data_IF_837420055495
#
_entry.id   IF_837420055495
#
_cell.length_a   1.000
_cell.length_b   1.000
_cell.length_c   1.000
_cell.angle_alpha   90.00
_cell.angle_beta   90.00
_cell.angle_gamma   90.00
#
_symmetry.space_group_name_H-M   'P 1'
#
loop_
_entity.id
_entity.type
_entity.pdbx_description
1 polymer ?
#
# COMPACT_ATOMS: atom_id res chain seq x y z
N UNK A 1 -4.53 25.21 -0.76
CA UNK A 1 -5.34 25.02 0.58
C UNK A 1 -4.40 24.34 1.33
N UNK A 2 -4.69 24.36 2.71
CA UNK A 2 -4.37 23.80 4.07
C UNK A 2 -4.61 22.18 4.14
N UNK A 3 -3.66 21.75 4.10
CA UNK A 3 -4.57 19.77 4.53
C UNK A 3 -3.81 19.62 5.56
N UNK A 4 -4.82 19.56 6.71
CA UNK A 4 -4.19 18.68 7.72
C UNK A 4 -4.54 16.71 7.88
N UNK A 5 -4.05 16.06 7.74
CA UNK A 5 -3.35 14.61 7.56
C UNK A 5 -3.20 13.83 8.99
N UNK A 6 -4.33 13.24 8.89
CA UNK A 6 -4.09 12.35 10.28
C UNK A 6 -4.01 10.81 10.01
N UNK A 7 -2.66 10.12 10.64
CA UNK A 7 -2.51 9.37 9.98
C UNK A 7 -2.03 8.68 11.24
N UNK A 8 -2.63 7.55 12.34
CA UNK A 8 -1.80 7.21 13.56
C UNK A 8 -1.41 5.66 13.54
N UNK A 9 -0.15 5.41 13.32
CA UNK A 9 0.60 4.09 12.45
C UNK A 9 1.17 3.54 13.67
N UNK A 10 1.52 2.22 13.96
CA UNK A 10 2.01 1.79 14.99
C UNK A 10 3.50 0.93 14.31
N UNK A 11 3.12 0.83 12.87
CA UNK A 11 4.58 0.35 12.13
C UNK A 11 4.46 1.16 10.52
N UNK A 12 5.64 1.09 10.24
CA UNK A 12 5.97 1.60 8.81
C UNK A 12 5.28 0.44 8.01
N UNK A 13 4.35 1.15 6.38
CA UNK A 13 4.21 0.17 6.20
C UNK A 13 4.00 0.91 4.90
N UNK A 14 3.32 -0.17 3.68
CA UNK A 14 3.21 0.90 2.01
C UNK A 14 2.04 1.67 2.16
N UNK A 15 0.88 1.69 3.26
CA UNK A 15 0.04 2.55 2.92
C UNK A 15 0.61 4.10 3.94
N UNK A 16 1.87 4.01 4.89
CA UNK A 16 2.37 5.09 5.04
C UNK A 16 3.06 5.89 4.51
N UNK A 17 3.58 5.23 3.52
CA UNK A 17 5.02 5.81 2.57
C UNK A 17 4.00 6.23 1.97
N UNK A 18 2.74 5.78 0.78
CA UNK A 18 1.88 6.43 -0.25
C UNK A 18 1.59 7.52 0.30
N UNK A 19 1.14 7.56 2.07
CA UNK A 19 0.15 8.98 2.69
C UNK A 19 1.32 9.86 2.39
N UNK A 20 2.44 9.49 3.20
CA UNK A 20 3.69 10.96 3.10
C UNK A 20 4.11 11.43 1.69
N UNK A 21 4.10 10.55 0.57
CA UNK A 21 4.54 10.88 -0.73
C UNK A 21 3.38 11.66 -1.46
N UNK A 22 1.86 11.11 -1.07
CA UNK A 22 0.75 12.57 -1.38
C UNK A 22 1.30 13.67 -1.22
N UNK A 23 1.30 13.53 0.24
CA UNK A 23 1.10 14.67 1.33
C UNK A 23 2.88 15.77 0.50
N UNK A 24 3.58 15.43 0.83
CA UNK A 24 5.09 16.00 -0.26
C UNK A 24 4.53 16.40 -1.18
N UNK A 25 4.09 15.48 -1.95
CA UNK A 25 3.91 16.05 -3.67
C UNK A 25 2.80 17.15 -3.42
N UNK A 26 1.84 16.72 -2.65
CA UNK A 26 0.98 18.75 -2.69
C UNK A 26 1.88 19.67 -2.01
N UNK A 27 2.59 19.58 -0.87
CA UNK A 27 3.21 20.61 -0.31
C UNK A 27 4.41 20.88 -1.70
N UNK A 28 5.04 20.40 -2.80
CA UNK A 28 5.67 20.70 -3.69
C UNK A 28 4.97 21.35 -4.85
N UNK A 29 3.61 21.26 -4.54
CA UNK A 29 2.55 22.04 -5.58
C UNK A 29 2.35 23.80 -4.78
N UNK A 30 2.96 23.61 -3.96
CA UNK A 30 1.97 25.05 -3.09
C UNK A 30 1.24 24.43 -1.85
N UNK A 31 0.60 23.54 -1.07
CA UNK A 31 -0.10 23.77 -0.64
C UNK A 31 0.20 23.07 0.87
N UNK A 32 -0.09 24.31 1.52
CA UNK A 32 0.34 23.80 3.10
C UNK A 32 -0.22 22.60 3.54
N UNK A 33 0.51 21.42 4.29
CA UNK A 33 0.55 20.51 4.46
C UNK A 33 1.04 19.93 5.82
N UNK A 34 0.40 19.39 7.08
CA UNK A 34 0.62 19.31 8.28
C UNK A 34 0.08 18.04 8.60
N UNK A 35 0.91 17.20 9.11
CA UNK A 35 0.81 15.66 9.25
C UNK A 35 0.82 15.59 10.75
N UNK A 36 -0.47 14.80 11.61
CA UNK A 36 -0.83 14.74 12.80
C UNK A 36 -0.71 13.04 12.72
N UNK A 37 0.68 12.77 13.60
CA UNK A 37 1.37 11.18 13.20
C UNK A 37 1.56 11.04 14.88
N UNK A 38 2.11 9.10 15.03
CA UNK A 38 2.51 8.87 15.90
C UNK A 38 4.16 8.21 15.82
N UNK A 39 4.40 8.56 14.33
CA UNK A 39 5.47 7.82 13.60
C UNK A 39 6.29 8.98 12.59
N UNK A 40 6.72 9.76 13.29
CA UNK A 40 7.20 11.20 12.62
C UNK A 40 8.51 11.49 12.06
N UNK A 41 9.28 10.36 12.18
CA UNK A 41 10.40 9.90 11.19
C UNK A 41 10.00 9.80 9.67
N UNK A 42 8.62 9.78 9.35
CA UNK A 42 8.35 9.38 7.73
C UNK A 42 8.23 10.42 6.75
N UNK A 43 8.35 11.60 7.24
CA UNK A 43 8.22 12.89 6.39
C UNK A 43 9.30 13.84 5.84
N UNK A 44 9.87 14.34 5.18
CA UNK A 44 10.72 15.15 4.41
C UNK A 44 10.11 16.46 4.16
N UNK A 45 8.83 17.00 3.22
CA UNK A 45 8.41 17.54 2.91
C UNK A 45 7.36 19.09 3.91
N UNK A 46 6.40 17.86 4.59
CA UNK A 46 5.53 18.09 5.62
C UNK A 46 5.55 18.38 6.57
N UNK A 47 5.12 19.49 7.25
CA UNK A 47 5.15 19.75 9.00
C UNK A 47 4.17 18.53 9.59
N UNK A 48 5.40 17.75 10.51
CA UNK A 48 4.90 16.79 11.10
C UNK A 48 4.94 17.36 12.78
N UNK A 49 3.59 16.71 13.41
CA UNK A 49 2.93 17.00 14.54
C UNK A 49 2.65 15.99 15.35
N UNK A 50 3.63 15.57 16.44
CA UNK A 50 3.44 14.39 16.89
C UNK A 50 2.04 14.23 17.71
N UNK A 51 1.04 13.30 17.28
CA UNK A 51 -0.11 12.97 18.18
C UNK A 51 -0.43 11.72 18.69
N UNK A 52 -0.36 11.38 19.74
CA UNK A 52 -0.77 10.31 20.58
C UNK A 52 -1.95 9.89 20.41
N UNK A 53 -2.49 9.45 19.61
CA UNK A 53 -3.69 8.34 19.17
C UNK A 53 -2.88 7.24 19.16
N UNK A 54 -2.99 6.47 20.47
CA UNK A 54 -2.49 4.76 20.61
C UNK A 54 -3.67 4.23 20.58
N UNK A 55 -4.15 3.46 19.31
CA UNK A 55 -4.83 3.07 19.56
C UNK A 55 -5.08 1.35 18.95
N UNK A 56 -4.04 0.57 20.03
CA UNK A 56 -3.27 -1.00 19.53
C UNK A 56 -3.23 -1.31 18.04
N UNK A 57 -2.63 -1.95 18.03
CA UNK A 57 -2.25 -2.74 16.37
C UNK A 57 -4.01 -3.45 15.96
N UNK A 58 -3.80 -2.78 14.58
CA UNK A 58 -5.50 -3.47 13.90
C UNK A 58 -6.41 -3.49 14.33
N UNK A 59 -8.17 -3.26 13.87
CA UNK A 59 -9.33 -3.60 14.63
C UNK A 59 -9.07 -4.79 14.20
N UNK A 60 -9.22 -5.50 15.57
CA UNK A 60 -9.54 -6.80 16.08
C UNK A 60 -10.84 -6.60 16.67
N UNK A 61 -11.93 -7.92 16.47
CA UNK A 61 -13.51 -7.40 17.70
C UNK A 61 -12.83 -7.12 18.84
N UNK A 62 -11.82 -7.91 19.48
CA UNK A 62 -11.33 -7.00 20.66
C UNK A 62 -10.78 -5.18 20.69
N UNK A 63 -10.12 -5.09 19.99
CA UNK A 63 -9.86 -3.52 19.92
C UNK A 63 -10.92 -2.82 19.31
N UNK A 64 -11.81 -3.06 18.56
CA UNK A 64 -12.94 -2.49 18.19
C UNK A 64 -13.77 -2.27 19.62
N UNK A 65 -13.71 -2.90 20.64
CA UNK A 65 -14.83 -2.83 21.70
C UNK A 65 -14.24 -1.84 22.46
N UNK A 66 -12.34 -1.76 22.57
CA UNK A 66 -11.87 -0.93 23.17
C UNK A 66 -12.17 0.54 22.28
N UNK A 67 -11.93 0.83 21.18
CA UNK A 67 -11.93 1.43 20.41
C UNK A 67 -13.51 2.68 20.78
N UNK A 68 -14.48 1.52 20.68
CA UNK A 68 -15.56 2.89 21.43
C UNK A 68 -15.62 2.93 22.94
N UNK A 69 -14.81 2.37 23.23
CA UNK A 69 -15.05 2.60 24.53
C UNK A 69 -14.34 4.11 25.28
N UNK A 70 -13.07 4.12 24.10
CA UNK A 70 -12.19 4.85 24.08
C UNK A 70 -12.28 6.26 23.72
N UNK A 71 -13.47 6.24 22.47
CA UNK A 71 -13.88 7.22 21.70
C UNK A 71 -14.35 8.63 22.61
N UNK A 72 -14.00 8.90 23.57
CA UNK A 72 -14.79 10.16 24.18
C UNK A 72 -13.30 10.66 24.32
N UNK A 73 -12.32 10.10 25.05
CA UNK A 73 -10.96 10.13 25.41
C UNK A 73 -10.21 10.86 24.32
N UNK A 74 -10.47 9.95 22.93
CA UNK A 74 -9.32 10.22 21.44
C UNK A 74 -9.85 11.26 21.34
N UNK A 75 -11.46 11.32 20.92
CA UNK A 75 -12.09 12.28 19.99
C UNK A 75 -11.77 13.34 21.06
N UNK A 76 -11.53 13.80 22.12
CA UNK A 76 -10.73 15.01 22.60
C UNK A 76 -9.56 15.66 22.67
N UNK A 77 -8.32 14.11 22.34
CA UNK A 77 -7.26 14.57 21.94
C UNK A 77 -7.18 14.89 20.54
N UNK A 78 -7.57 14.50 19.68
CA UNK A 78 -7.89 14.61 17.95
C UNK A 78 -8.84 16.18 17.80
N UNK A 79 -9.65 16.58 18.56
CA UNK A 79 -10.18 17.75 18.69
C UNK A 79 -9.27 18.55 19.49
N UNK A 80 -8.66 18.57 20.19
CA UNK A 80 -7.20 19.80 20.78
C UNK A 80 -6.22 19.84 20.08
N UNK A 81 -5.65 18.66 19.31
CA UNK A 81 -4.64 19.05 18.49
C UNK A 81 -5.41 19.68 16.87
N UNK A 82 -6.60 19.50 16.37
CA UNK A 82 -6.92 19.89 14.96
C UNK A 82 -7.41 21.55 15.76
N UNK A 83 -7.80 21.90 16.87
CA UNK A 83 -8.08 23.06 17.16
C UNK A 83 -6.90 23.99 17.09
N UNK A 84 -5.86 23.31 17.18
CA UNK A 84 -3.91 24.15 17.45
C UNK A 84 -3.95 24.32 15.81
N UNK A 85 -4.49 23.68 14.49
CA UNK A 85 -4.26 23.84 13.37
C UNK A 85 -4.96 24.59 12.73
N UNK A 86 -6.30 25.41 13.07
CA UNK A 86 -7.05 26.08 12.31
C UNK A 86 -6.26 27.44 11.51
N UNK A 87 -6.79 27.75 10.69
CA UNK A 87 -8.16 27.32 9.97
C UNK A 87 -6.93 26.59 8.99
N UNK A 88 -8.00 25.71 8.33
CA UNK A 88 -7.52 24.25 7.53
C UNK A 88 -8.64 24.38 6.80
N UNK A 89 -8.51 23.69 5.30
CA UNK A 89 -9.57 23.48 4.29
C UNK A 89 -10.02 22.38 4.31
N UNK A 90 -8.84 21.03 3.99
CA UNK A 90 -8.89 19.40 4.13
C UNK A 90 -8.59 19.12 5.75
N UNK A 91 -9.61 17.93 6.13
CA UNK A 91 -8.81 16.88 7.47
C UNK A 91 -9.19 15.33 6.69
N UNK A 92 -7.88 15.10 6.12
CA UNK A 92 -7.66 13.47 6.09
C UNK A 92 -7.30 12.78 6.28
N UNK A 93 -7.98 11.61 6.40
CA UNK A 93 -8.07 11.15 7.60
C UNK A 93 -7.67 9.33 6.98
N UNK A 94 -6.73 8.98 7.29
CA UNK A 94 -6.07 7.69 6.20
C UNK A 94 -6.78 6.13 6.99
N UNK A 95 -6.84 5.66 8.36
CA UNK A 95 -7.51 4.62 9.00
C UNK A 95 -8.77 4.59 9.82
N UNK A 96 -9.31 3.46 9.80
CA UNK A 96 -10.81 3.58 10.44
C UNK A 96 -10.88 3.91 11.75
N UNK A 97 -9.89 3.84 12.55
CA UNK A 97 -10.15 4.77 14.05
C UNK A 97 -10.13 6.25 13.94
N UNK A 98 -9.38 7.05 13.21
CA UNK A 98 -9.28 8.35 12.66
C UNK A 98 -11.04 8.60 12.39
N UNK A 99 -11.47 7.90 11.29
CA UNK A 99 -12.34 7.84 10.38
C UNK A 99 -13.74 7.24 11.24
N UNK A 100 -13.35 6.59 12.42
CA UNK A 100 -14.66 6.76 13.11
C UNK A 100 -14.61 7.81 14.66
N UNK A 101 -13.64 8.17 14.43
CA UNK A 101 -13.60 9.28 15.22
C UNK A 101 -13.87 10.86 15.16
N UNK A 102 -14.35 10.78 13.72
CA UNK A 102 -15.19 11.99 13.37
C UNK A 102 -16.51 11.92 13.79
N UNK A 103 -17.26 10.54 14.35
CA UNK A 103 -18.43 11.02 15.13
C UNK A 103 -18.39 11.69 16.28
N UNK A 104 -16.68 12.13 17.16
CA UNK A 104 -16.99 13.15 17.86
C UNK A 104 -16.35 14.30 17.69
N UNK A 105 -16.21 14.59 16.22
CA UNK A 105 -15.90 15.73 15.63
C UNK A 105 -17.16 16.43 15.80
N UNK A 106 -17.11 18.11 16.56
CA UNK A 106 -18.19 19.17 15.70
C UNK A 106 -18.18 19.33 14.34
N UNK A 107 -18.89 19.91 13.50
CA UNK A 107 -18.57 20.32 12.13
C UNK A 107 -17.59 21.75 12.01
N UNK A 108 -17.74 22.14 12.90
CA UNK A 108 -16.40 23.31 13.31
C UNK A 108 -15.09 22.76 12.74
N UNK A 109 -14.68 21.15 13.29
CA UNK A 109 -13.62 21.30 12.92
C UNK A 109 -13.32 19.82 12.21
N UNK A 110 -14.37 19.64 11.13
CA UNK A 110 -14.44 18.79 10.25
C UNK A 110 -13.71 18.92 8.82
N UNK A 111 -13.91 20.61 8.76
CA UNK A 111 -13.26 21.12 7.36
C UNK A 111 -14.08 20.58 6.18
N UNK A 112 -13.33 20.40 4.83
CA UNK A 112 -13.28 19.37 4.27
C UNK A 112 -13.08 17.82 4.84
N UNK A 113 -14.22 16.97 4.76
CA UNK A 113 -13.76 15.77 5.24
C UNK A 113 -13.50 14.67 4.24
N UNK A 114 -12.31 14.22 4.39
CA UNK A 114 -11.70 13.47 3.26
C UNK A 114 -11.11 12.17 4.03
N UNK A 115 -11.58 10.79 3.20
CA UNK A 115 -11.38 9.52 3.76
C UNK A 115 -10.20 8.63 2.51
N UNK A 116 -9.39 8.86 3.51
CA UNK A 116 -8.21 7.58 2.28
C UNK A 116 -7.92 5.74 2.33
N UNK A 117 -8.59 5.40 1.64
CA UNK A 117 -8.94 3.93 1.90
C UNK A 117 -7.94 2.90 1.40
N UNK A 118 -7.26 2.52 1.88
CA UNK A 118 -5.64 1.69 1.59
C UNK A 118 -6.22 0.58 1.37
N UNK A 119 -7.63 -0.38 1.64
CA UNK A 119 -7.67 -1.73 1.07
C UNK A 119 -9.14 -1.55 1.19
N UNK A 120 -9.61 -3.11 1.13
CA UNK A 120 -10.83 -3.51 1.13
C UNK A 120 -11.84 -3.35 3.12
N UNK A 121 -13.14 -2.80 2.30
CA UNK A 121 -13.19 -2.97 4.08
C UNK A 121 -13.50 -4.04 4.79
N UNK A 122 -12.41 -4.08 6.36
CA UNK A 122 -12.28 -4.80 7.19
C UNK A 122 -13.74 -5.99 7.09
N UNK A 123 -13.60 -7.30 7.57
CA UNK A 123 -14.92 -7.84 7.63
C UNK A 123 -15.87 -7.82 8.44
N UNK A 124 -15.41 -7.32 10.17
CA UNK A 124 -16.33 -6.65 10.98
C UNK A 124 -17.08 -5.17 10.69
N UNK A 125 -16.60 -4.46 10.08
CA UNK A 125 -17.52 -3.57 9.41
C UNK A 125 -18.48 -3.61 8.24
N UNK A 126 -18.72 -5.01 7.99
CA UNK A 126 -19.16 -4.93 6.61
C UNK A 126 -21.06 -5.37 7.18
N UNK A 127 -20.94 -5.71 8.82
CA UNK A 127 -22.07 -6.05 8.53
C UNK A 127 -22.29 -5.52 10.24
N UNK A 128 -23.79 -5.74 10.79
CA UNK A 128 -24.01 -5.52 12.03
C UNK A 128 -24.19 -4.25 12.65
N UNK A 129 -23.89 -4.09 14.04
CA UNK A 129 -23.50 -3.05 14.63
C UNK A 129 -22.19 -1.84 14.18
N UNK A 130 -21.46 -3.19 13.90
CA UNK A 130 -20.10 -2.42 13.69
C UNK A 130 -20.05 -1.71 11.99
N UNK A 131 -21.19 -1.89 10.92
CA UNK A 131 -21.23 -1.21 9.97
C UNK A 131 -21.96 -0.37 10.08
N UNK A 132 -23.42 -0.09 10.84
CA UNK A 132 -24.15 1.03 11.30
C UNK A 132 -23.32 2.17 12.01
N UNK A 133 -22.56 1.74 12.86
CA UNK A 133 -21.80 3.05 12.98
C UNK A 133 -20.76 3.76 12.24
N UNK A 134 -19.99 2.50 11.39
CA UNK A 134 -19.54 2.71 9.91
C UNK A 134 -19.92 3.98 9.49
N UNK A 135 -20.87 3.55 9.03
CA UNK A 135 -21.99 4.00 7.71
C UNK A 135 -22.34 5.20 8.94
N UNK A 136 -22.70 5.49 10.11
CA UNK A 136 -22.44 6.99 10.71
C UNK A 136 -21.63 8.01 10.65
N UNK A 137 -20.52 7.11 10.97
CA UNK A 137 -19.37 7.63 10.53
C UNK A 137 -19.17 8.50 8.97
N UNK A 138 -19.49 7.64 8.10
CA UNK A 138 -19.41 7.60 6.70
C UNK A 138 -20.30 8.89 5.90
N UNK A 139 -21.25 9.17 6.85
CA UNK A 139 -22.24 10.20 5.87
C UNK A 139 -21.51 11.77 6.62
N UNK A 140 -20.32 11.72 7.45
CA UNK A 140 -19.40 12.55 7.53
C UNK A 140 -18.52 13.06 6.72
N UNK A 141 -18.03 12.15 6.21
CA UNK A 141 -17.32 12.49 5.01
C UNK A 141 -17.89 12.99 3.72
N UNK A 142 -16.94 13.79 3.23
CA UNK A 142 -17.66 14.90 1.84
C UNK A 142 -16.61 14.05 0.45
N UNK A 143 -15.41 12.99 0.93
CA UNK A 143 -15.01 12.31 -0.36
C UNK A 143 -14.86 11.68 0.38
N UNK A 144 -14.20 9.76 0.24
CA UNK A 144 -13.94 8.71 0.27
C UNK A 144 -12.79 8.35 -1.41
N UNK A 145 -11.04 8.01 -0.65
CA UNK A 145 -10.60 7.67 -1.98
C UNK A 145 -10.38 6.67 -2.03
N UNK A 146 -10.76 5.42 -2.48
CA UNK A 146 -10.15 3.93 -2.73
C UNK A 146 -9.22 3.76 -3.55
N UNK A 147 -7.81 3.29 -3.22
CA UNK A 147 -6.76 3.07 -3.63
C UNK A 147 -6.88 2.26 -4.98
N UNK A 148 -8.26 1.62 -5.51
CA UNK A 148 -8.82 0.50 -6.34
C UNK A 148 -9.91 0.59 -6.52
N UNK A 149 -10.44 0.15 -7.57
CA UNK A 149 -12.18 -0.34 -7.96
C UNK A 149 -12.49 -1.28 -6.93
N UNK A 150 -11.45 -2.62 -6.89
CA UNK A 150 -12.02 -3.10 -5.93
C UNK A 150 -12.35 -2.55 -4.58
N UNK A 151 -11.21 -2.01 -3.75
CA UNK A 151 -11.60 -1.13 -2.59
C UNK A 151 -12.77 -0.29 -2.92
N UNK A 152 -12.82 0.19 -4.04
CA UNK A 152 -14.63 1.35 -4.18
C UNK A 152 -15.68 0.69 -3.89
N UNK A 153 -15.28 -0.96 -4.67
CA UNK A 153 -17.01 -1.62 -4.81
C UNK A 153 -16.85 -2.00 -3.16
N UNK A 154 -16.26 -2.52 -2.63
CA UNK A 154 -16.36 -3.03 -0.81
C UNK A 154 -16.76 -1.86 -0.25
N UNK A 155 -16.36 -0.59 -0.47
CA UNK A 155 -16.74 0.28 0.50
C UNK A 155 -18.41 0.90 -0.08
N UNK A 156 -18.70 1.21 -1.31
CA UNK A 156 -19.87 1.52 -1.88
C UNK A 156 -21.02 0.02 -1.34
N UNK A 157 -20.53 -1.24 -1.72
CA UNK A 157 -21.64 -2.60 -1.12
C UNK A 157 -21.90 -2.17 0.36
N UNK A 158 -20.33 -1.51 1.30
CA UNK A 158 -20.76 -1.47 2.72
C UNK A 158 -21.66 -0.14 2.68
N UNK A 159 -22.38 0.44 2.22
CA UNK A 159 -22.82 1.94 2.09
C UNK A 159 -22.42 2.87 2.38
N UNK A 160 -21.45 3.47 1.77
CA UNK A 160 -20.85 4.62 1.39
C UNK A 160 -21.34 5.18 0.29
N UNK A 161 -21.39 6.47 0.00
CA UNK A 161 -21.98 7.35 -0.86
C UNK A 161 -21.27 7.36 -2.48
N UNK A 162 -21.54 6.22 -3.19
CA UNK A 162 -20.91 5.77 -4.65
C UNK A 162 -20.61 7.66 -5.64
N UNK A 163 -21.55 8.36 -5.30
CA UNK A 163 -21.19 9.56 -5.80
C UNK A 163 -20.14 10.69 -4.58
N UNK A 164 -19.51 9.58 -4.05
CA UNK A 164 -18.88 10.53 -3.07
C UNK A 164 -17.20 9.82 -2.62
N UNK A 165 -17.32 8.56 -3.25
CA UNK A 165 -16.22 7.58 -3.12
C UNK A 165 -15.37 7.43 -4.82
N UNK A 166 -14.24 8.10 -5.10
CA UNK A 166 -13.10 7.86 -5.83
C UNK A 166 -12.19 7.05 -5.57
N UNK A 167 -11.77 6.41 -7.18
CA UNK A 167 -10.50 5.82 -7.32
C UNK A 167 -9.36 6.74 -6.84
N UNK A 168 -8.34 6.73 -6.35
CA UNK A 168 -7.16 7.23 -6.27
C UNK A 168 -6.20 6.43 -5.71
N UNK A 169 -5.36 6.33 -7.08
CA UNK A 169 -4.13 5.56 -7.11
C UNK A 169 -2.81 5.86 -6.02
N UNK A 170 -2.03 4.94 -5.12
CA UNK A 170 -1.18 5.19 -4.23
C UNK A 170 -0.19 6.53 -5.36
N UNK A 171 0.08 7.42 -4.60
CA UNK A 171 1.48 7.82 -5.00
C UNK A 171 2.54 7.38 -4.49
N UNK A 172 3.69 7.34 -5.95
CA UNK A 172 5.05 7.14 -5.82
C UNK A 172 5.59 8.01 -6.08
N UNK A 173 6.89 8.20 -5.11
CA UNK A 173 7.89 9.39 -5.79
C UNK A 173 9.06 8.40 -6.86
N UNK A 174 8.53 8.50 -8.18
CA UNK A 174 8.80 7.70 -9.33
C UNK A 174 10.18 7.61 -9.83
N UNK A 175 10.63 8.73 -9.63
CA UNK A 175 12.28 8.94 -9.95
C UNK A 175 13.23 8.35 -8.94
N UNK A 176 12.94 8.32 -7.56
CA UNK A 176 13.65 7.09 -6.87
C UNK A 176 13.25 5.52 -6.92
N UNK A 177 12.82 5.49 -7.77
CA UNK A 177 12.41 3.86 -7.73
C UNK A 177 12.81 3.57 -9.37
N UNK A 178 13.80 3.29 -9.54
CA UNK A 178 14.34 2.95 -10.95
C UNK A 178 15.43 1.87 -10.97
N UNK A 179 15.07 0.95 -11.36
CA UNK A 179 16.31 -0.07 -12.09
C UNK A 179 17.23 0.42 -11.92
N UNK A 180 18.50 0.18 -11.63
CA UNK A 180 20.00 0.09 -11.55
C UNK A 180 20.72 -1.29 -11.94
N UNK A 181 21.47 -0.96 -13.02
CA UNK A 181 22.26 -2.28 -13.39
C UNK A 181 23.73 -1.85 -12.11
N UNK A 182 24.42 -0.93 -11.59
CA UNK A 182 24.70 -1.07 -10.84
C UNK A 182 24.72 -1.83 -9.15
N UNK A 183 23.36 -1.63 -8.79
CA UNK A 183 22.89 -1.75 -7.56
C UNK A 183 22.28 -3.54 -8.02
N UNK A 184 22.16 -4.28 -8.70
CA UNK A 184 22.26 -5.27 -9.66
C UNK A 184 22.82 -5.97 -8.93
N UNK A 185 23.60 -5.85 -9.35
CA UNK A 185 25.37 -6.53 -10.02
C UNK A 185 25.53 -6.40 -8.16
N UNK A 186 25.90 -5.27 -7.41
CA UNK A 186 26.32 -5.62 -5.93
C UNK A 186 25.82 -6.33 -5.34
N UNK A 187 23.83 -6.13 -5.11
CA UNK A 187 23.20 -7.28 -4.33
C UNK A 187 23.76 -8.56 -4.70
N UNK A 188 23.51 -8.98 -6.12
CA UNK A 188 24.12 -10.26 -6.94
C UNK A 188 25.21 -10.77 -6.36
N UNK A 189 26.22 -10.31 -6.19
CA UNK A 189 27.57 -10.19 -5.94
C UNK A 189 27.67 -10.49 -4.29
N UNK A 190 27.20 -9.37 -3.40
CA UNK A 190 26.94 -9.73 -1.86
C UNK A 190 26.22 -10.95 -1.58
N UNK A 191 25.58 -11.53 -2.57
CA UNK A 191 24.44 -13.07 -2.16
C UNK A 191 24.96 -13.61 -2.60
N UNK A 192 26.49 -13.49 -3.43
CA UNK A 192 27.02 -14.63 -4.17
C UNK A 192 26.19 -15.60 -5.19
N UNK A 193 25.64 -14.51 -6.17
CA UNK A 193 24.46 -14.66 -7.15
C UNK A 193 25.19 -14.20 -8.71
N UNK A 194 25.10 -15.87 -9.08
CA UNK A 194 26.05 -15.40 -11.08
C UNK A 194 25.11 -14.19 -11.34
N UNK A 195 25.28 -13.37 -12.38
CA UNK A 195 24.91 -13.04 -13.47
C UNK A 195 23.98 -13.16 -13.96
N UNK A 196 24.29 -14.34 -14.93
CA UNK A 196 23.38 -15.27 -15.68
C UNK A 196 22.28 -15.98 -14.63
N UNK A 197 22.64 -16.25 -13.54
CA UNK A 197 21.35 -16.79 -12.63
C UNK A 197 20.00 -16.41 -12.42
N UNK A 198 19.03 -17.13 -12.90
CA UNK A 198 17.43 -16.52 -12.61
C UNK A 198 17.18 -16.49 -11.24
N UNK A 199 16.63 -14.94 -11.16
CA UNK A 199 16.59 -14.15 -9.47
C UNK A 199 15.24 -14.36 -9.33
N UNK A 200 14.09 -14.75 -8.90
CA UNK A 200 12.83 -14.56 -8.37
C UNK A 200 12.74 -13.68 -7.20
N UNK A 201 11.71 -12.66 -7.10
CA UNK A 201 12.10 -11.47 -6.06
C UNK A 201 10.30 -11.67 -4.89
N UNK A 202 10.78 -11.26 -4.00
CA UNK A 202 9.30 -10.73 -3.45
C UNK A 202 9.92 -9.51 -2.26
N UNK A 203 9.52 -8.62 -2.26
CA UNK A 203 9.19 -7.46 -1.38
C UNK A 203 8.30 -7.34 -0.46
N UNK A 204 7.70 -8.06 0.88
CA UNK A 204 6.93 -8.03 1.70
C UNK A 204 6.84 -7.94 2.77
N UNK A 205 6.15 -7.89 3.68
CA UNK A 205 6.20 -8.19 5.07
C UNK A 205 6.44 -10.01 5.28
N UNK A 206 6.97 -10.08 5.82
CA UNK A 206 7.23 -11.65 6.28
C UNK A 206 5.84 -12.44 7.10
N UNK A 207 4.45 -12.08 6.66
CA UNK A 207 3.75 -12.54 7.60
C UNK A 207 2.35 -13.65 6.69
N UNK A 208 1.81 -14.64 7.31
CA UNK A 208 1.41 -15.08 6.72
C UNK A 208 0.09 -14.89 5.46
N UNK A 209 -0.43 -13.71 5.83
CA UNK A 209 -1.10 -12.77 4.80
C UNK A 209 -0.57 -13.03 3.06
N UNK A 210 0.63 -12.79 3.19
CA UNK A 210 1.74 -12.56 2.28
C UNK A 210 1.78 -14.09 1.31
N UNK A 211 1.46 -15.15 1.75
CA UNK A 211 1.58 -16.07 1.46
C UNK A 211 2.85 -16.76 0.50
N UNK A 212 3.67 -16.10 0.89
CA UNK A 212 5.38 -16.10 0.52
C UNK A 212 6.01 -17.81 1.06
N UNK A 213 5.25 -18.89 1.51
CA UNK A 213 5.00 -19.98 1.50
C UNK A 213 4.76 -20.71 0.05
N UNK A 214 3.64 -20.40 -0.51
CA UNK A 214 3.52 -20.43 -1.99
C UNK A 214 4.67 -20.48 -2.96
N UNK A 215 5.17 -19.06 -2.70
CA UNK A 215 6.67 -18.66 -3.46
C UNK A 215 7.76 -19.77 -3.16
N UNK A 216 8.15 -19.54 -2.05
CA UNK A 216 9.03 -20.69 -2.08
C UNK A 216 8.93 -22.59 -2.32
N UNK A 217 7.81 -22.80 -2.48
CA UNK A 217 7.84 -23.56 -2.74
C UNK A 217 7.27 -23.95 -4.52
N UNK A 218 6.95 -23.05 -5.29
CA UNK A 218 7.32 -22.93 -6.21
C UNK A 218 8.53 -23.15 -7.29
N UNK A 219 9.30 -21.75 -6.24
CA UNK A 219 10.60 -21.66 -6.33
C UNK A 219 11.33 -22.95 -6.83
N UNK A 220 10.87 -23.87 -5.10
CA UNK A 220 12.02 -25.52 -4.80
C UNK A 220 11.04 -26.23 -6.52
N UNK A 221 10.52 -25.65 -7.27
CA UNK A 221 9.92 -26.92 -8.26
C UNK A 221 10.86 -26.46 -9.77
N UNK A 222 11.46 -25.08 -9.43
CA UNK A 222 12.28 -24.63 -10.97
C UNK A 222 13.74 -25.45 -10.67
N UNK A 223 13.70 -25.74 -12.43
CA UNK A 223 15.18 -26.40 -12.84
C UNK A 223 16.42 -25.52 -13.06
N UNK A 224 17.63 -25.96 -12.81
CA UNK A 224 18.62 -24.71 -13.28
C UNK A 224 19.51 -24.09 -12.17
N UNK A 225 20.19 -22.96 -12.05
CA UNK A 225 20.06 -21.97 -11.31
C UNK A 225 19.17 -20.72 -11.06
N UNK A 226 18.49 -21.09 -10.14
CA UNK A 226 17.29 -19.95 -9.45
C UNK A 226 17.37 -19.94 -8.01
N UNK A 227 17.45 -18.20 -7.60
CA UNK A 227 17.74 -17.78 -6.77
C UNK A 227 16.36 -17.16 -5.96
N UNK A 228 16.02 -17.77 -4.92
CA UNK A 228 14.69 -16.64 -4.31
C UNK A 228 15.19 -15.51 -3.48
N UNK A 229 14.51 -13.87 -3.55
CA UNK A 229 15.26 -13.21 -2.69
C UNK A 229 14.03 -12.60 -1.94
N UNK A 230 13.73 -12.93 -0.49
CA UNK A 230 12.72 -12.65 0.00
C UNK A 230 13.16 -11.38 0.90
N UNK A 231 12.82 -10.02 0.54
CA UNK A 231 13.24 -8.40 1.29
C UNK A 231 11.90 -8.64 2.28
N UNK A 232 12.35 -8.29 3.35
CA UNK A 232 11.15 -8.04 4.37
C UNK A 232 11.31 -8.47 5.91
N UNK A 233 10.37 -7.71 6.81
CA UNK A 233 10.77 -8.62 8.49
C UNK A 233 9.11 -8.95 8.74
N UNK A 234 9.05 -10.10 9.30
CA UNK A 234 7.57 -10.62 10.15
C UNK A 234 7.70 -11.64 10.70
N UNK A 235 6.75 -12.20 11.60
CA UNK A 235 6.52 -13.33 12.62
C UNK A 235 6.63 -15.14 11.73
N UNK A 236 6.44 -14.70 10.05
CA UNK A 236 6.85 -15.73 9.26
C UNK A 236 8.06 -16.14 8.60
N UNK A 237 8.85 -15.24 9.29
CA UNK A 237 10.53 -15.60 8.69
C UNK A 237 10.86 -17.10 8.98
N UNK A 238 10.74 -17.59 10.20
CA UNK A 238 11.09 -18.70 10.75
C UNK A 238 11.00 -19.94 10.31
N UNK A 239 9.45 -19.93 9.63
CA UNK A 239 8.93 -21.13 9.11
C UNK A 239 9.39 -20.86 7.70
N UNK A 240 9.40 -19.75 7.20
CA UNK A 240 10.01 -19.61 5.61
C UNK A 240 11.52 -20.01 5.35
N UNK A 241 12.39 -19.59 6.05
CA UNK A 241 13.35 -20.17 6.25
C UNK A 241 13.42 -21.97 6.22
N UNK A 242 12.61 -22.29 7.42
CA UNK A 242 12.25 -23.85 7.49
C UNK A 242 12.03 -24.41 5.94
N UNK A 243 10.86 -24.09 5.42
CA UNK A 243 10.36 -24.02 4.12
C UNK A 243 11.45 -24.38 2.88
N UNK A 244 12.67 -22.90 2.92
CA UNK A 244 13.28 -22.64 2.29
C UNK A 244 14.47 -23.83 2.22
N UNK A 245 14.51 -24.83 3.10
CA UNK A 245 16.15 -25.25 3.62
C UNK A 245 15.60 -26.50 1.98
N UNK A 246 15.38 -26.86 1.09
CA UNK A 246 15.96 -27.63 -0.41
C UNK A 246 16.33 -26.22 -1.00
N UNK A 247 16.22 -25.09 -1.14
CA UNK A 247 16.92 -24.39 -1.75
C UNK A 247 18.47 -24.19 -1.70
N UNK A 248 18.94 -24.29 0.09
CA UNK A 248 19.82 -23.96 0.22
C UNK A 248 20.73 -22.79 0.24
N UNK A 249 21.77 -22.81 -0.29
CA UNK A 249 22.35 -21.25 -0.94
C UNK A 249 21.33 -20.46 -1.68
N UNK A 250 20.63 -20.69 -2.54
CA UNK A 250 19.80 -20.06 -2.87
C UNK A 250 18.55 -19.23 -2.81
N UNK A 251 18.50 -19.52 -1.49
CA UNK A 251 17.23 -18.71 -0.93
C UNK A 251 17.72 -17.35 0.23
N UNK A 252 17.91 -16.21 -0.35
CA UNK A 252 18.19 -14.95 0.37
C UNK A 252 16.94 -14.50 0.99
N UNK A 253 17.25 -13.92 2.72
CA UNK A 253 16.39 -13.70 3.45
C UNK A 253 17.20 -11.94 3.75
N UNK A 254 16.47 -10.77 3.39
CA UNK A 254 17.10 -9.54 3.78
C UNK A 254 16.37 -8.95 4.46
N UNK A 255 16.49 -7.63 5.36
CA UNK A 255 15.55 -7.16 6.12
C UNK A 255 14.78 -6.18 5.08
N UNK A 256 13.88 -5.11 5.64
CA UNK A 256 13.25 -4.54 5.22
C UNK A 256 13.85 -3.19 4.65
N UNK A 257 14.05 -3.12 2.99
CA UNK A 257 14.95 -2.16 2.61
C UNK A 257 14.79 -0.85 2.66
N UNK A 258 13.96 -0.30 3.34
CA UNK A 258 13.48 1.08 3.22
C UNK A 258 13.42 1.95 1.99
N UNK A 259 14.12 2.89 2.03
CA UNK A 259 14.29 3.98 1.05
C UNK A 259 15.29 2.86 -0.18
N UNK A 260 15.80 2.22 0.12
CA UNK A 260 16.73 1.45 -1.26
C UNK A 260 15.82 0.18 -1.55
N UNK A 261 14.55 0.41 -1.63
CA UNK A 261 13.57 -0.75 -2.14
C UNK A 261 14.17 -1.12 -3.64
N UNK A 262 14.57 0.09 -4.08
CA UNK A 262 14.82 0.05 -6.10
C UNK A 262 15.92 -0.76 -5.92
N UNK A 263 17.27 -0.98 -4.91
CA UNK A 263 18.36 -1.49 -4.97
C UNK A 263 18.10 -3.56 -5.24
N UNK A 264 17.18 -3.16 -4.49
CA UNK A 264 16.93 -4.57 -4.30
C UNK A 264 16.53 -5.61 -5.23
N UNK A 265 14.97 -4.75 -5.21
CA UNK A 265 14.65 -5.29 -6.74
C UNK A 265 15.12 -5.05 -7.47
N UNK A 266 15.81 -4.17 -7.73
CA UNK A 266 17.05 -4.35 -8.99
C UNK A 266 17.83 -5.57 -9.32
N UNK A 267 18.02 -6.26 -8.46
CA UNK A 267 18.56 -8.29 -8.13
C UNK A 267 17.60 -8.93 -9.19
N UNK A 268 15.86 -8.48 -8.59
CA UNK A 268 15.26 -9.25 -9.62
C UNK A 268 15.37 -9.60 -11.05
N UNK A 269 14.85 -10.85 -11.57
CA UNK A 269 14.55 -10.91 -12.83
C UNK A 269 12.80 -10.75 -13.04
N UNK A 270 12.42 -11.16 -11.85
CA UNK A 270 10.37 -11.61 -11.84
C UNK A 270 10.01 -11.05 -10.64
N UNK A 271 9.37 -10.31 -10.49
CA UNK A 271 8.78 -10.00 -8.90
C UNK A 271 7.40 -11.02 -8.62
N UNK A 272 7.16 -11.55 -7.58
CA UNK A 272 6.29 -11.96 -7.26
C UNK A 272 5.37 -11.68 -6.24
N UNK A 273 4.28 -11.62 -5.98
CA UNK A 273 3.16 -11.13 -5.04
C UNK A 273 1.48 -12.06 -5.04
N UNK A 274 2.06 -12.70 -4.01
CA UNK A 274 0.93 -13.65 -3.53
C UNK A 274 0.64 -13.91 -2.09
N UNK A 275 -0.26 -12.45 -2.58
CA UNK A 275 -1.13 -12.40 -0.90
C UNK A 275 -2.56 -13.05 -0.93
N UNK A 276 -3.19 -13.43 0.61
CA UNK A 276 -4.22 -13.34 0.78
C UNK A 276 -5.27 -12.80 -0.35
N UNK A 277 -6.06 -12.62 -0.59
CA UNK A 277 -7.60 -11.78 -1.75
C UNK A 277 -7.91 -10.55 -0.83
N UNK A 278 -7.46 -10.07 0.20
CA UNK A 278 -7.73 -8.58 0.56
C UNK A 278 -6.85 -7.43 0.64
N UNK A 279 -6.19 -7.22 -0.56
CA UNK A 279 -5.18 -6.52 -0.39
C UNK A 279 -5.79 -5.30 -1.81
N UNK A 280 -5.32 -3.98 -1.14
CA UNK A 280 -5.52 -2.82 -1.80
C UNK A 280 -5.03 -2.46 -3.05
N UNK A 281 -3.92 -1.72 -2.99
CA UNK A 281 -2.92 -1.41 -4.19
C UNK A 281 -1.89 -1.58 -3.66
N UNK A 282 -0.90 -2.83 -3.60
CA UNK A 282 0.06 -3.23 -2.76
C UNK A 282 1.39 -2.27 -3.40
N UNK A 283 2.20 -1.44 -2.31
CA UNK A 283 3.49 -1.33 -3.45
C UNK A 283 4.55 -2.54 -3.57
N UNK A 284 4.52 -3.49 -3.44
CA UNK A 284 5.22 -4.75 -3.44
C UNK A 284 4.47 -5.12 -4.99
N UNK A 285 4.16 -4.48 -5.75
CA UNK A 285 3.28 -4.87 -7.16
C UNK A 285 4.05 -3.41 -8.18
N UNK A 286 3.67 -2.51 -7.57
CA UNK A 286 4.05 -0.91 -7.76
C UNK A 286 5.66 -0.78 -8.01
N UNK A 287 6.38 -1.12 -6.84
CA UNK A 287 7.64 -0.66 -6.98
C UNK A 287 8.51 -1.73 -7.97
N UNK A 288 8.45 -3.22 -7.91
CA UNK A 288 8.45 -3.49 -9.03
C UNK A 288 8.50 -3.27 -10.48
N UNK A 289 7.16 -2.91 -11.14
CA UNK A 289 7.05 -2.64 -12.17
C UNK A 289 7.98 -1.22 -12.28
N UNK A 290 7.68 0.00 -11.47
CA UNK A 290 8.64 1.04 -11.55
C UNK A 290 10.38 0.59 -11.91
N UNK A 291 10.78 -0.39 -10.97
CA UNK A 291 12.21 -0.76 -11.45
C UNK A 291 12.26 -1.77 -13.09
N UNK A 292 10.95 -1.67 -13.54
CA UNK A 292 11.01 -2.79 -14.94
C UNK A 292 11.48 -4.18 -14.40
N UNK A 293 10.51 -4.42 -13.39
CA UNK A 293 10.46 -6.03 -13.10
C UNK A 293 9.12 -6.28 -13.28
N UNK A 294 8.88 -7.77 -14.95
CA UNK A 294 7.87 -7.92 -14.98
C UNK A 294 7.02 -8.46 -13.15
N UNK A 295 6.02 -8.33 -12.95
CA UNK A 295 5.49 -9.01 -12.10
C UNK A 295 4.53 -10.28 -11.91
N UNK A 296 4.49 -11.42 -11.32
CA UNK A 296 3.83 -12.44 -11.14
C UNK A 296 2.84 -12.50 -9.69
N UNK A 297 1.76 -11.96 -10.20
CA UNK A 297 0.47 -11.92 -9.03
C UNK A 297 -0.48 -13.02 -8.87
N UNK A 298 -1.39 -13.24 -7.71
CA UNK A 298 -2.05 -14.12 -7.88
C UNK A 298 -3.17 -12.96 -7.24
N UNK A 299 -4.24 -13.59 -8.00
CA UNK A 299 -5.68 -12.98 -8.28
C UNK A 299 -6.48 -12.16 -7.06
N UNK A 300 -5.54 -11.31 -6.20
CA UNK A 300 -6.23 -10.60 -5.31
C UNK A 300 -6.77 -9.53 -6.22
N UNK A 301 -7.91 -9.08 -5.15
CA UNK A 301 -8.27 -7.68 -6.11
C UNK A 301 -7.44 -6.73 -6.15
N UNK A 302 -6.68 -6.47 -5.83
CA UNK A 302 -5.88 -4.91 -5.99
C UNK A 302 -4.69 -5.36 -7.00
N UNK A 303 -4.47 -6.34 -7.30
CA UNK A 303 -3.07 -6.75 -8.19
C UNK A 303 -3.74 -6.45 -9.51
N UNK A 304 -4.92 -7.17 -9.29
CA UNK A 304 -5.42 -6.99 -11.21
C UNK A 304 -5.70 -5.81 -11.52
N UNK A 305 -6.14 -4.59 -10.29
CA UNK A 305 -6.38 -3.24 -10.85
C UNK A 305 -4.98 -2.66 -11.15
N UNK A 306 -3.64 -2.95 -10.85
CA UNK A 306 -2.54 -2.81 -10.78
C UNK A 306 -1.59 -3.83 -12.26
N UNK A 307 -2.21 -4.63 -12.99
CA UNK A 307 -1.11 -5.45 -13.63
C UNK A 307 -2.39 -5.15 -14.93
N UNK A 308 -2.29 -4.54 -15.95
CA UNK A 308 -2.59 -4.78 -17.06
C UNK A 308 -2.26 -5.27 -17.94
N UNK A 309 -2.81 -5.96 -19.20
CA UNK A 309 -2.08 -6.94 -20.04
C UNK A 309 -1.16 -7.03 -20.56
N UNK A 310 0.22 -7.16 -20.32
CA UNK A 310 1.84 -6.97 -21.02
C UNK A 310 2.57 -6.34 -19.84
N UNK A 311 1.97 -6.24 -18.76
CA UNK A 311 2.79 -5.85 -17.65
C UNK A 311 3.19 -6.89 -16.85
N UNK A 312 2.46 -8.14 -16.84
CA UNK A 312 2.47 -9.20 -16.34
C UNK A 312 1.48 -10.30 -16.31
N UNK A 313 1.44 -10.97 -15.15
CA UNK A 313 0.71 -12.12 -14.77
C UNK A 313 -0.12 -11.78 -13.86
N UNK A 314 -1.37 -12.33 -13.98
CA UNK A 314 -2.49 -12.40 -12.98
C UNK A 314 -2.76 -14.13 -12.92
N UNK A 315 -2.30 -14.82 -11.71
CA UNK A 315 -2.42 -16.12 -12.15
C UNK A 315 -4.18 -16.33 -10.90
N UNK A 316 -5.00 -17.31 -11.53
CA UNK A 316 -6.33 -17.75 -11.23
C UNK A 316 -6.27 -19.31 -11.33
N UNK A 317 -6.30 -20.34 -10.33
CA UNK A 317 -6.91 -19.93 -8.89
C UNK A 317 -5.47 -19.60 -8.21
N UNK A 318 -5.77 -18.86 -6.96
CA UNK A 318 -4.65 -18.11 -6.14
C UNK A 318 -4.48 -19.02 -5.97
N UNK A 319 -2.86 -19.03 -5.34
CA UNK A 319 -2.04 -20.14 -4.38
C UNK A 319 -1.65 -21.33 -4.72
N UNK A 320 -2.16 -21.45 -6.26
CA UNK A 320 -1.39 -22.47 -6.96
C UNK A 320 -0.07 -22.33 -7.07
N UNK A 321 0.66 -23.56 -6.39
CA UNK A 321 2.15 -23.80 -6.59
C UNK A 321 2.92 -23.95 -8.11
N UNK A 322 2.01 -24.97 -8.67
CA UNK A 322 2.35 -25.31 -9.89
C UNK A 322 2.07 -24.67 -10.97
N UNK A 323 0.78 -23.58 -11.07
CA UNK A 323 0.69 -22.56 -12.03
C UNK A 323 1.55 -21.48 -11.76
N UNK A 324 2.46 -21.20 -10.88
CA UNK A 324 3.08 -20.34 -10.13
C UNK A 324 4.44 -20.25 -10.83
N UNK A 325 4.90 -21.86 -10.50
CA UNK A 325 5.98 -22.71 -11.30
C UNK A 325 6.42 -22.16 -12.59
N UNK A 326 4.85 -22.89 -13.26
CA UNK A 326 4.90 -22.96 -14.52
C UNK A 326 5.28 -21.05 -15.21
N UNK A 327 4.09 -20.23 -14.64
CA UNK A 327 4.56 -19.21 -15.24
C UNK A 327 6.17 -18.41 -15.02
N UNK A 328 6.54 -19.13 -13.37
CA UNK A 328 8.12 -18.75 -13.24
C UNK A 328 9.06 -19.32 -14.60
N UNK A 329 8.71 -19.97 -14.46
CA UNK A 329 9.85 -21.57 -15.76
C UNK A 329 9.40 -20.49 -17.31
N UNK A 330 8.58 -19.92 -17.27
CA UNK A 330 7.77 -19.36 -18.68
C UNK A 330 8.97 -17.98 -18.64
N UNK A 331 9.13 -17.43 -17.48
CA UNK A 331 9.99 -15.69 -17.43
C UNK A 331 11.25 -16.76 -17.36
N UNK A 332 11.86 -17.52 -17.01
CA UNK A 332 13.18 -17.52 -16.55
C UNK A 332 13.72 -18.16 -18.37
N UNK A 333 12.75 -19.25 -18.77
CA UNK A 333 13.23 -19.05 -20.69
C UNK A 333 13.31 -17.88 -21.79
N UNK A 334 12.41 -16.28 -21.05
CA UNK A 334 12.13 -16.00 -22.22
C UNK A 334 12.59 -14.22 -21.45
N UNK A 335 13.64 -14.03 -21.80
CA UNK A 335 14.39 -12.69 -21.19
C UNK A 335 13.94 -11.81 -22.34
N UNK A 336 13.28 -11.87 -22.92
CA UNK A 336 13.28 -10.91 -24.01
C UNK A 336 11.82 -10.19 -23.87
N UNK A 337 10.80 -11.51 -23.11
CA UNK A 337 9.38 -11.18 -22.81
C UNK A 337 10.11 -10.89 -21.13
N UNK A 338 10.65 -10.91 -20.67
CA UNK A 338 11.20 -10.14 -19.11
C UNK A 338 10.99 -8.89 -19.71
N UNK A 339 12.19 -8.21 -20.52
CA UNK A 339 12.37 -7.22 -20.32
C UNK A 339 11.38 -6.50 -21.08
N UNK A 340 10.46 -6.70 -22.33
CA UNK A 340 9.32 -6.41 -23.09
C UNK A 340 8.38 -6.15 -21.86
N UNK A 341 7.66 -6.75 -21.00
CA UNK A 341 6.86 -6.83 -20.03
C UNK A 341 7.37 -5.44 -18.69
N UNK A 342 8.60 -5.78 -18.42
CA UNK A 342 9.04 -4.70 -17.72
C UNK A 342 9.12 -3.00 -17.58
N UNK A 343 9.32 -3.04 -19.33
CA UNK A 343 9.34 -1.74 -19.73
C UNK A 343 7.45 -1.24 -19.66
N UNK A 344 6.91 -1.98 -20.41
CA UNK A 344 5.14 -1.78 -20.68
C UNK A 344 5.34 -1.77 -18.77
N UNK A 345 5.30 -2.39 -17.89
CA UNK A 345 5.05 -1.94 -16.82
C UNK A 345 5.58 -0.96 -15.95
N UNK A 346 6.98 -0.37 -16.18
CA UNK A 346 7.08 0.88 -16.21
C UNK A 346 6.58 2.20 -16.57
N UNK A 347 6.46 2.15 -17.67
CA UNK A 347 5.37 3.11 -18.32
C UNK A 347 3.78 3.30 -17.35
N UNK A 348 3.59 2.46 -17.79
CA UNK A 348 1.97 2.24 -16.71
C UNK A 348 2.29 2.74 -15.34
N UNK A 349 3.04 2.50 -14.49
CA UNK A 349 3.27 2.39 -13.02
C UNK A 349 3.54 4.26 -12.80
N UNK A 350 4.12 4.73 -13.28
CA UNK A 350 4.87 6.57 -14.13
C UNK A 350 3.69 6.97 -14.42
N UNK A 351 2.80 6.36 -15.22
CA UNK A 351 1.67 7.07 -15.77
C UNK A 351 0.98 7.50 -14.33
N UNK A 352 0.50 5.91 -14.16
CA UNK A 352 -0.66 5.98 -12.95
C UNK A 352 -0.65 6.38 -11.63
N UNK A 353 0.77 6.11 -11.01
CA UNK A 353 1.37 6.30 -9.77
C UNK A 353 2.40 7.11 -9.50
N UNK A 354 2.65 7.98 -10.37
CA UNK A 354 3.27 9.33 -9.82
C UNK A 354 2.54 10.56 -9.15
N UNK A 355 3.62 10.62 -8.13
CA UNK A 355 3.20 11.48 -6.84
C UNK A 355 2.70 12.64 -7.71
N UNK A 356 2.90 13.36 -8.26
CA UNK A 356 2.67 14.60 -8.71
C UNK A 356 1.18 14.51 -9.70
N UNK A 357 1.26 13.65 -10.26
CA UNK A 357 -0.34 12.74 -11.10
C UNK A 357 -1.51 12.72 -10.34
N UNK A 358 -0.77 11.76 -8.50
CA UNK A 358 -1.62 11.71 -7.86
C UNK A 358 -1.90 12.47 -6.96
N UNK A 359 -1.43 13.57 -6.96
CA UNK A 359 -1.55 15.08 -5.65
C UNK A 359 -2.33 15.70 -6.85
N UNK A 360 -2.16 15.96 -8.40
CA UNK A 360 -3.74 16.64 -9.28
C UNK A 360 -4.56 16.02 -9.18
N UNK A 361 -4.76 14.94 -9.47
CA UNK A 361 -6.04 13.93 -9.16
C UNK A 361 -6.65 14.20 -7.92
N UNK A 362 -5.86 14.37 -7.01
CA UNK A 362 -6.85 14.89 -5.14
C UNK A 362 -6.97 16.17 -5.20
N UNK A 363 -6.21 17.18 -6.10
CA UNK A 363 -6.82 18.33 -5.88
C UNK A 363 -7.97 18.33 -6.60
N UNK A 364 -8.51 17.95 -8.04
CA UNK A 364 -9.61 17.98 -8.60
C UNK A 364 -10.80 17.42 -7.77
N UNK A 365 -10.90 16.34 -7.22
CA UNK A 365 -11.61 15.48 -6.18
C UNK A 365 -12.07 16.47 -5.26
N UNK A 366 -10.83 16.92 -4.21
CA UNK A 366 -10.91 18.02 -3.18
C UNK A 366 -12.02 19.18 -3.47
N UNK A 367 -11.85 19.66 -4.61
CA UNK A 367 -11.96 21.22 -5.07
C UNK A 367 -13.46 21.02 -5.57
N UNK A 368 -14.00 19.63 -5.98
CA UNK A 368 -15.51 19.64 -6.16
C UNK A 368 -16.38 19.02 -5.13
N UNK A 369 -15.67 18.31 -3.81
CA UNK A 369 -15.84 18.14 -2.49
C UNK A 369 -16.49 19.41 -1.76
N UNK A 370 -15.01 20.67 -2.08
CA UNK A 370 -15.30 21.95 -1.32
C UNK A 370 -16.19 22.40 -1.79
N UNK A 371 -16.72 22.63 -2.77
CA UNK A 371 -17.96 23.33 -4.13
C UNK A 371 -19.07 22.81 -3.85
N UNK A 372 -19.08 21.48 -3.68
CA UNK A 372 -20.72 20.59 -3.12
C UNK A 372 -20.92 20.90 -1.56
N UNK A 373 -19.93 21.22 -0.82
CA UNK A 373 -20.15 21.30 0.74
C UNK A 373 -20.52 22.67 0.83
N UNK A 374 -20.32 23.43 0.15
CA UNK A 374 -20.61 25.24 0.26
C UNK A 374 -21.79 25.55 0.04
N UNK A 375 -22.62 24.55 -0.99
CA UNK A 375 -24.23 24.43 -1.75
C UNK A 375 -25.36 23.55 -0.87
N UNK A 376 -24.31 22.90 0.44
CA UNK A 376 -25.51 22.03 1.55
C UNK A 376 -25.64 23.08 2.87
#
# INVERSE_FOLDING_TARGET
MRVVSVLTSTAHGGAEFAAVWLLDALAERGHETVLLTNLPELCSGTRVIACPIEIGPKLSRASYRRLLLSLPRLGSTLRRALRRERPYDVLLLHFKKEQLLTLALPKSLRATCVWAEWGPLPAPLRKGIANRVYRAAARRTDAALAVSEGTRATLVAAGLDERKTFVLPNAVRVEEHRYSEAARREIRARLGIAEDSFVVGSLTRLHAKKRNDVLVEAVACLNGDVHLILAGEGESEDELRRLARPLGARAHFLPSPGNEAANVISAFDVAVFCPSPTEGAPLSVILPMLCERPVVATGAEGARDLLPPGCGLILTPENDVSALADALAGYQRDPERRAREGRLSREHAEITHSAAHVAAEFERIVAAAIAGRERE
#
